data_IF_161091406571
#
_entry.id   IF_161091406571
#
_cell.length_a   1.000
_cell.length_b   1.000
_cell.length_c   1.000
_cell.angle_alpha   90.00
_cell.angle_beta   90.00
_cell.angle_gamma   90.00
#
_symmetry.space_group_name_H-M   'P 1'
#
loop_
_entity.id
_entity.type
_entity.pdbx_description
1 polymer ?
#
# COMPACT_ATOMS: atom_id res chain seq x y z
N UNK A 1 7.35 23.45 -24.03
CA UNK A 1 6.10 23.54 -23.27
C UNK A 1 5.90 22.35 -22.26
N UNK A 2 6.03 22.53 -20.87
CA UNK A 2 5.57 21.63 -19.89
C UNK A 2 4.63 21.15 -20.24
N UNK A 3 4.27 19.87 -20.57
CA UNK A 3 3.35 18.86 -20.70
C UNK A 3 2.34 19.22 -19.47
N UNK A 4 1.40 19.05 -18.78
CA UNK A 4 0.63 19.08 -17.98
C UNK A 4 0.40 17.75 -17.14
N UNK A 5 0.36 16.60 -18.06
CA UNK A 5 0.76 14.93 -18.29
C UNK A 5 2.20 14.47 -17.90
N UNK A 6 3.87 15.27 -18.04
CA UNK A 6 4.40 15.46 -17.52
C UNK A 6 4.46 15.75 -16.40
N UNK A 7 3.96 16.89 -15.63
CA UNK A 7 4.12 17.44 -14.25
C UNK A 7 2.84 16.04 -13.70
N UNK A 8 2.32 15.88 -14.30
CA UNK A 8 1.16 14.69 -13.38
C UNK A 8 2.13 13.23 -12.89
N UNK A 9 2.63 12.68 -13.91
CA UNK A 9 3.76 12.01 -14.01
C UNK A 9 4.89 11.63 -13.30
N UNK A 10 5.59 12.90 -13.11
CA UNK A 10 6.62 13.35 -12.03
C UNK A 10 5.98 13.22 -10.79
N UNK A 11 4.71 13.71 -10.35
CA UNK A 11 4.06 13.79 -9.46
C UNK A 11 3.81 12.24 -8.59
N UNK A 12 3.19 11.04 -9.59
CA UNK A 12 3.31 9.89 -9.53
C UNK A 12 4.37 9.20 -9.41
N UNK A 13 5.48 9.43 -9.90
CA UNK A 13 6.80 8.67 -9.60
C UNK A 13 7.44 8.93 -8.29
N UNK A 14 7.21 10.26 -7.82
CA UNK A 14 7.44 10.35 -6.13
C UNK A 14 6.57 9.66 -5.20
N UNK A 15 5.44 9.61 -5.92
CA UNK A 15 4.42 9.05 -4.64
C UNK A 15 4.77 7.52 -5.04
N UNK A 16 5.22 7.04 -5.90
CA UNK A 16 5.66 5.37 -5.94
C UNK A 16 6.77 5.26 -5.36
N UNK A 17 8.45 5.99 -5.32
CA UNK A 17 9.12 5.92 -4.92
C UNK A 17 8.92 5.94 -3.36
N UNK A 18 8.56 6.81 -2.45
CA UNK A 18 7.89 6.56 -1.29
C UNK A 18 7.32 5.63 -0.72
N UNK A 19 6.36 4.86 -1.10
CA UNK A 19 5.71 4.06 -1.31
C UNK A 19 6.68 2.50 -1.53
N UNK A 20 7.50 2.39 -2.26
CA UNK A 20 8.81 1.29 -2.42
C UNK A 20 9.43 1.63 -1.87
N UNK A 21 9.80 2.62 -0.80
CA UNK A 21 10.92 3.14 0.25
C UNK A 21 9.93 2.26 1.74
N UNK A 22 9.09 2.81 1.97
CA UNK A 22 7.99 2.39 2.68
C UNK A 22 8.34 0.97 3.05
N UNK A 23 7.77 0.17 1.81
CA UNK A 23 7.12 -0.80 1.57
C UNK A 23 8.78 -2.53 1.91
N UNK A 24 10.00 -1.67 1.62
CA UNK A 24 11.23 -2.58 1.57
C UNK A 24 11.49 -2.25 2.83
N UNK A 25 11.09 -0.85 3.84
CA UNK A 25 11.71 -1.27 5.20
C UNK A 25 10.43 -1.88 5.89
N UNK A 26 9.29 -1.89 5.83
CA UNK A 26 8.65 -2.96 6.16
C UNK A 26 9.08 -4.28 6.43
N UNK A 27 9.00 -4.81 4.95
CA UNK A 27 9.16 -6.38 4.96
C UNK A 27 10.68 -6.91 5.58
N UNK A 28 11.85 -5.60 5.41
CA UNK A 28 13.31 -5.98 6.31
C UNK A 28 12.48 -5.90 7.61
N UNK A 29 11.87 -5.43 8.50
CA UNK A 29 11.68 -5.37 9.70
C UNK A 29 10.81 -6.91 9.87
N UNK A 30 9.61 -6.74 8.87
CA UNK A 30 9.00 -7.76 9.64
C UNK A 30 9.51 -8.98 9.41
N UNK A 31 10.74 -9.51 8.56
CA UNK A 31 12.07 -10.44 8.47
C UNK A 31 12.96 -10.89 9.93
N UNK A 32 13.17 -9.17 9.84
CA UNK A 32 13.67 -9.33 11.57
C UNK A 32 13.27 -9.88 12.70
N UNK A 33 11.60 -9.38 12.97
CA UNK A 33 10.68 -9.84 13.77
C UNK A 33 10.46 -11.78 13.64
N UNK A 34 9.72 -12.04 12.43
CA UNK A 34 9.47 -13.03 12.77
C UNK A 34 10.55 -14.00 12.86
N UNK A 35 12.15 -14.13 12.57
CA UNK A 35 13.26 -14.65 12.61
C UNK A 35 13.50 -14.96 14.47
N UNK A 36 13.40 -13.15 14.79
CA UNK A 36 13.11 -13.03 16.52
C UNK A 36 12.70 -13.90 17.19
N UNK A 37 11.23 -13.73 16.58
CA UNK A 37 9.77 -14.73 17.24
C UNK A 37 10.06 -16.09 16.99
N UNK A 38 10.40 -16.73 15.99
CA UNK A 38 11.02 -18.28 15.43
C UNK A 38 11.85 -18.84 16.80
N UNK A 39 13.19 -17.58 16.48
CA UNK A 39 13.88 -18.67 17.62
C UNK A 39 13.40 -18.71 19.25
N UNK A 40 12.94 -17.48 20.09
CA UNK A 40 11.90 -18.02 20.95
C UNK A 40 11.17 -19.29 21.41
N UNK A 41 10.44 -19.00 20.03
CA UNK A 41 9.19 -20.23 20.26
C UNK A 41 9.65 -21.51 19.36
N UNK A 42 10.46 -21.64 18.99
CA UNK A 42 11.30 -23.17 18.00
C UNK A 42 12.36 -23.43 18.79
N UNK A 43 13.02 -23.04 19.51
CA UNK A 43 14.48 -23.40 19.93
C UNK A 43 14.65 -22.71 21.58
N UNK A 44 14.03 -21.78 21.74
CA UNK A 44 14.00 -21.46 23.56
C UNK A 44 13.21 -22.59 24.50
N UNK A 45 11.68 -21.30 24.38
CA UNK A 45 11.22 -22.24 24.95
C UNK A 45 10.74 -23.89 25.34
N UNK A 46 10.82 -24.66 23.61
CA UNK A 46 11.27 -25.88 24.04
C UNK A 46 12.28 -26.33 25.06
N UNK A 47 13.70 -26.23 25.07
CA UNK A 47 14.78 -26.15 25.66
C UNK A 47 14.12 -26.18 27.25
N UNK A 48 13.65 -24.98 27.41
CA UNK A 48 13.24 -24.68 28.74
C UNK A 48 11.92 -26.15 29.11
N UNK A 49 10.89 -26.57 28.20
CA UNK A 49 10.06 -27.64 27.99
C UNK A 49 11.10 -28.91 28.77
N UNK A 50 11.69 -29.09 27.92
CA UNK A 50 12.86 -30.15 28.28
C UNK A 50 13.65 -30.34 29.46
N UNK A 51 14.06 -29.28 29.71
CA UNK A 51 14.58 -29.26 31.78
C UNK A 51 13.76 -29.03 32.33
N UNK A 52 12.45 -28.81 32.05
CA UNK A 52 11.18 -29.05 33.39
C UNK A 52 10.64 -30.55 33.19
N UNK A 53 11.05 -31.04 31.87
CA UNK A 53 10.74 -32.65 32.06
C UNK A 53 11.56 -33.36 32.38
N UNK A 54 12.94 -32.91 32.84
CA UNK A 54 13.81 -33.67 33.32
C UNK A 54 13.98 -33.80 34.96
N UNK A 55 13.37 -32.33 35.30
CA UNK A 55 13.30 -32.23 36.82
C UNK A 55 12.20 -32.81 37.09
N UNK A 56 10.96 -33.22 36.27
CA UNK A 56 9.65 -34.14 37.09
C UNK A 56 10.48 -35.11 36.73
N UNK A 57 10.94 -35.99 35.85
CA UNK A 57 11.42 -37.01 35.95
C UNK A 57 12.39 -37.56 36.92
N UNK A 58 13.31 -36.63 37.10
CA UNK A 58 13.91 -36.84 38.42
C UNK A 58 13.94 -36.84 39.98
N UNK A 59 12.43 -36.34 40.03
CA UNK A 59 11.69 -35.84 41.39
C UNK A 59 11.09 -37.68 41.38
N UNK A 60 10.62 -38.26 40.33
CA UNK A 60 9.55 -39.35 40.33
C UNK A 60 10.78 -40.69 40.53
N UNK A 61 11.96 -40.73 39.83
CA UNK A 61 12.70 -41.27 39.75
C UNK A 61 13.59 -41.81 41.44
N UNK A 62 14.09 -40.10 42.35
CA UNK A 62 14.03 -39.89 43.38
C UNK A 62 13.15 -41.13 44.40
N UNK A 63 11.79 -40.72 43.88
CA UNK A 63 10.41 -41.24 44.71
C UNK A 63 10.42 -42.51 44.43
N UNK A 64 10.12 -43.07 43.43
CA UNK A 64 10.77 -44.87 43.13
C UNK A 64 11.29 -45.54 43.66
N UNK A 65 12.75 -44.62 44.19
CA UNK A 65 13.73 -45.24 44.39
C UNK A 65 13.79 -45.76 45.84
N UNK A 66 13.11 -44.48 46.48
CA UNK A 66 12.90 -44.03 48.18
C UNK A 66 11.93 -44.97 48.26
N UNK A 67 11.11 -45.41 47.69
CA UNK A 67 9.61 -46.41 47.85
C UNK A 67 10.20 -47.87 47.94
N UNK A 68 10.84 -48.26 47.18
CA UNK A 68 11.52 -49.48 47.05
C UNK A 68 12.56 -50.06 47.62
N UNK A 69 13.24 -48.84 48.32
CA UNK A 69 14.75 -48.77 49.57
C UNK A 69 13.85 -49.53 50.50
N UNK A 70 12.52 -48.75 50.77
CA UNK A 70 11.70 -48.85 52.04
C UNK A 70 10.75 -49.89 52.30
N UNK A 71 10.23 -50.44 51.04
CA UNK A 71 9.47 -51.73 51.38
C UNK A 71 9.82 -53.19 50.61
N UNK A 72 10.24 -54.07 51.15
CA UNK A 72 10.10 -55.35 51.22
C UNK A 72 8.73 -55.69 50.14
N UNK A 73 8.63 -55.52 49.32
CA UNK A 73 7.15 -56.16 48.15
C UNK A 73 7.93 -56.51 47.20
N UNK A 74 7.82 -57.18 45.84
CA UNK A 74 8.52 -57.95 44.95
C UNK A 74 7.50 -57.45 44.22
N UNK A 75 6.48 -57.72 44.09
CA UNK A 75 5.39 -57.18 43.04
C UNK A 75 5.47 -55.31 42.64
N UNK A 76 5.53 -54.76 43.98
CA UNK A 76 5.23 -53.31 44.25
C UNK A 76 7.03 -52.93 43.55
N UNK A 77 8.13 -53.54 43.75
CA UNK A 77 9.44 -53.65 43.33
C UNK A 77 9.67 -53.43 41.73
N UNK A 78 9.22 -54.51 41.33
CA UNK A 78 9.26 -55.29 39.96
C UNK A 78 8.20 -53.75 38.81
N UNK A 79 6.97 -53.04 39.56
CA UNK A 79 6.53 -51.97 39.31
C UNK A 79 6.86 -50.60 39.11
N UNK A 80 7.70 -50.39 40.22
CA UNK A 80 8.08 -49.60 40.56
C UNK A 80 9.58 -48.97 39.78
N UNK A 81 10.49 -50.26 39.46
CA UNK A 81 11.57 -50.71 38.53
C UNK A 81 11.15 -50.50 37.12
N UNK A 82 10.12 -50.74 36.35
CA UNK A 82 9.37 -50.51 35.47
C UNK A 82 9.60 -49.04 34.96
N UNK A 83 9.03 -48.55 35.98
CA UNK A 83 8.37 -46.90 36.27
C UNK A 83 10.00 -45.82 36.10
N UNK A 84 10.94 -46.69 37.02
CA UNK A 84 12.05 -45.81 36.54
C UNK A 84 12.54 -46.15 35.96
N UNK A 85 12.73 -47.23 35.16
CA UNK A 85 13.46 -47.09 33.72
C UNK A 85 12.29 -45.89 32.85
N UNK A 86 11.36 -45.92 32.93
CA UNK A 86 10.70 -44.62 31.96
C UNK A 86 11.06 -43.46 32.39
N UNK A 87 11.25 -43.23 33.53
CA UNK A 87 11.99 -41.85 33.90
C UNK A 87 13.26 -41.39 33.51
N UNK A 88 14.12 -42.56 33.50
CA UNK A 88 15.46 -42.44 32.81
C UNK A 88 15.30 -42.41 31.52
N UNK A 89 14.47 -43.24 30.64
CA UNK A 89 14.25 -42.99 29.43
C UNK A 89 13.89 -41.76 28.83
N UNK A 90 13.19 -41.27 29.84
CA UNK A 90 12.52 -39.58 29.51
C UNK A 90 13.64 -38.65 29.79
N UNK A 91 14.55 -38.75 30.80
CA UNK A 91 15.34 -37.80 30.77
C UNK A 91 16.36 -37.95 29.50
N UNK A 92 16.93 -39.43 29.08
CA UNK A 92 17.80 -39.41 28.34
C UNK A 92 16.70 -38.63 26.62
N UNK A 93 15.76 -39.29 26.54
CA UNK A 93 15.05 -38.46 25.36
C UNK A 93 14.89 -36.92 25.13
N UNK A 94 15.00 -36.36 26.28
CA UNK A 94 15.05 -35.10 26.77
C UNK A 94 16.15 -34.54 26.74
N UNK A 95 17.45 -34.40 27.40
CA UNK A 95 18.67 -34.49 26.93
C UNK A 95 18.75 -34.47 24.91
N UNK A 96 18.89 -35.63 24.55
CA UNK A 96 19.45 -35.69 22.81
C UNK A 96 17.98 -34.66 22.65
N UNK A 97 17.07 -34.26 23.02
CA UNK A 97 15.97 -33.02 22.49
C UNK A 97 16.60 -31.29 22.37
N UNK A 98 17.32 -31.57 23.90
CA UNK A 98 17.87 -30.23 23.95
C UNK A 98 19.33 -30.42 23.15
N UNK A 99 19.78 -31.18 23.21
CA UNK A 99 21.07 -31.20 21.77
C UNK A 99 20.22 -30.72 20.55
N UNK A 100 19.54 -31.89 20.08
CA UNK A 100 18.63 -31.47 18.72
C UNK A 100 18.20 -30.09 19.01
N UNK A 101 17.72 -29.48 19.61
CA UNK A 101 17.76 -27.65 19.71
C UNK A 101 18.95 -26.73 19.69
N UNK A 102 20.20 -27.28 20.07
CA UNK A 102 21.20 -26.59 20.17
C UNK A 102 21.83 -26.57 18.66
N UNK A 103 22.46 -27.76 18.07
CA UNK A 103 22.55 -27.76 16.74
C UNK A 103 22.16 -26.85 15.60
N UNK A 104 20.88 -26.05 16.21
CA UNK A 104 20.04 -25.38 15.34
C UNK A 104 20.39 -23.84 15.82
N UNK A 105 21.01 -23.44 16.75
CA UNK A 105 21.56 -22.26 17.03
C UNK A 105 23.10 -22.12 17.52
N UNK A 106 22.83 -20.59 16.65
CA UNK A 106 24.29 -20.59 16.92
C UNK A 106 24.97 -19.64 17.74
N UNK A 107 25.24 -20.54 18.75
CA UNK A 107 25.16 -19.87 20.32
C UNK A 107 26.36 -20.85 21.25
N UNK A 108 27.91 -20.39 21.31
CA UNK A 108 28.67 -21.25 21.49
C UNK A 108 28.75 -20.95 23.48
N UNK A 109 28.29 -19.75 23.77
CA UNK A 109 28.12 -19.80 25.36
C UNK A 109 26.90 -20.62 25.78
N UNK A 110 25.52 -21.43 24.92
CA UNK A 110 24.71 -21.80 25.40
C UNK A 110 25.28 -23.36 25.22
N UNK A 111 26.01 -23.85 24.40
CA UNK A 111 26.37 -25.07 23.96
C UNK A 111 27.40 -25.45 25.39
N UNK A 112 28.20 -24.58 25.77
CA UNK A 112 29.11 -24.94 26.98
C UNK A 112 27.96 -25.46 28.53
N UNK A 113 26.81 -24.64 28.20
CA UNK A 113 26.03 -24.82 29.89
C UNK A 113 24.98 -26.45 29.66
N UNK A 114 24.45 -26.09 28.11
CA UNK A 114 23.93 -27.38 27.86
C UNK A 114 24.84 -28.55 28.22
N UNK A 115 26.41 -28.68 28.17
CA UNK A 115 27.45 -29.26 28.01
C UNK A 115 27.54 -30.02 29.40
N UNK A 116 27.51 -28.91 30.32
CA UNK A 116 27.26 -29.23 31.47
C UNK A 116 26.34 -30.15 32.01
N UNK A 117 25.29 -29.25 32.08
CA UNK A 117 23.68 -29.99 32.20
C UNK A 117 23.72 -31.70 32.05
N UNK A 118 24.15 -31.91 30.74
CA UNK A 118 24.31 -33.30 29.88
C UNK A 118 25.56 -33.83 31.04
N UNK A 119 26.39 -33.80 30.90
CA UNK A 119 27.46 -34.20 32.37
C UNK A 119 26.90 -34.91 33.83
N UNK A 120 26.07 -33.57 33.95
CA UNK A 120 25.68 -33.66 35.39
C UNK A 120 24.20 -34.86 35.18
N UNK A 121 23.71 -35.13 34.02
CA UNK A 121 22.36 -35.82 33.77
C UNK A 121 22.80 -37.62 33.66
N UNK A 122 24.01 -37.43 33.15
CA UNK A 122 25.06 -38.58 33.08
C UNK A 122 25.21 -39.44 34.40
N UNK A 123 25.66 -38.04 35.44
CA UNK A 123 25.66 -38.67 36.43
C UNK A 123 24.82 -38.91 37.77
N UNK A 124 23.39 -38.57 37.09
CA UNK A 124 22.57 -38.75 37.67
C UNK A 124 21.98 -40.13 37.22
N UNK A 125 21.90 -40.53 36.21
CA UNK A 125 21.63 -41.92 35.57
C UNK A 125 22.17 -42.95 36.00
N UNK A 126 23.48 -42.61 35.90
CA UNK A 126 24.94 -43.91 36.96
C UNK A 126 24.64 -44.07 38.52
N UNK A 127 23.77 -42.66 39.24
CA UNK A 127 23.64 -42.48 40.41
C UNK A 127 22.14 -43.45 40.62
N UNK A 128 21.29 -43.48 39.76
CA UNK A 128 20.27 -44.45 40.06
C UNK A 128 20.50 -46.06 39.64
N UNK A 129 21.09 -45.92 38.67
CA UNK A 129 21.80 -47.37 38.10
C UNK A 129 22.44 -48.07 39.56
N UNK A 130 23.56 -47.36 39.81
CA UNK A 130 23.86 -47.81 41.48
C UNK A 130 23.03 -48.01 42.84
N UNK A 131 21.62 -47.20 43.17
CA UNK A 131 21.00 -47.43 43.96
C UNK A 131 20.44 -48.51 43.76
N UNK A 132 19.82 -48.69 42.11
CA UNK A 132 19.07 -49.91 41.85
C UNK A 132 19.71 -51.07 42.12
N UNK A 133 21.18 -51.07 41.93
CA UNK A 133 21.79 -52.58 42.66
C UNK A 133 21.99 -52.75 43.92
N UNK A 134 22.16 -51.81 44.55
CA UNK A 134 21.96 -51.87 45.93
C UNK A 134 20.71 -52.72 46.30
N UNK A 135 19.44 -51.82 45.90
CA UNK A 135 18.35 -52.36 46.18
C UNK A 135 17.97 -54.13 45.69
N UNK A 136 18.55 -54.53 44.46
CA UNK A 136 18.88 -55.79 43.95
C UNK A 136 19.56 -56.62 44.69
N UNK A 137 20.64 -56.28 45.19
CA UNK A 137 21.08 -57.20 46.01
C UNK A 137 20.84 -57.10 47.55
N UNK A 138 19.40 -56.36 47.64
CA UNK A 138 19.02 -56.59 49.21
C UNK A 138 20.00 -55.38 50.15
N UNK A 139 20.54 -54.85 49.77
CA UNK A 139 21.49 -53.75 50.46
C UNK A 139 20.46 -52.74 50.59
N UNK A 140 19.29 -52.43 51.33
CA UNK A 140 18.63 -51.96 51.66
C UNK A 140 19.29 -50.21 52.28
N UNK A 141 20.45 -50.80 52.97
CA UNK A 141 21.03 -49.61 54.08
C UNK A 141 22.13 -48.52 53.26
N UNK A 142 22.60 -49.51 51.96
CA UNK A 142 23.16 -48.69 51.24
C UNK A 142 22.48 -47.95 50.02
N UNK A 143 21.30 -48.70 49.33
CA UNK A 143 20.52 -48.18 48.62
C UNK A 143 19.94 -46.53 49.40
N UNK A 144 19.93 -47.14 50.50
CA UNK A 144 18.76 -45.37 51.01
C UNK A 144 20.28 -44.33 51.53
N UNK A 145 21.02 -44.96 51.97
CA UNK A 145 22.30 -43.84 51.99
C UNK A 145 22.93 -43.26 50.69
N UNK A 146 23.02 -43.70 49.62
CA UNK A 146 23.07 -43.55 48.13
C UNK A 146 22.17 -42.38 48.04
N UNK A 147 20.78 -42.83 48.13
CA UNK A 147 19.75 -41.64 47.91
C UNK A 147 19.48 -40.60 48.79
N UNK A 148 19.90 -40.79 49.82
CA UNK A 148 19.80 -39.48 51.18
C UNK A 148 21.12 -38.40 51.31
N UNK A 149 22.46 -38.83 50.49
CA UNK A 149 23.38 -38.52 50.78
C UNK A 149 24.14 -38.06 49.28
N UNK A 150 24.29 -39.19 48.61
CA UNK A 150 25.14 -39.20 47.91
C UNK A 150 24.59 -38.40 46.09
N UNK A 151 23.33 -39.29 45.95
CA UNK A 151 22.30 -38.29 45.13
C UNK A 151 21.97 -36.92 45.41
N UNK A 152 21.16 -36.70 46.88
CA UNK A 152 21.57 -35.18 47.29
C UNK A 152 22.72 -34.30 47.12
N UNK A 153 23.92 -34.58 47.42
CA UNK A 153 25.31 -33.95 46.78
C UNK A 153 25.35 -34.02 45.63
N UNK A 154 25.23 -34.85 44.77
CA UNK A 154 25.05 -34.32 43.11
C UNK A 154 24.41 -33.57 42.90
N UNK A 155 23.18 -33.78 42.72
CA UNK A 155 22.29 -32.80 42.47
C UNK A 155 22.19 -31.42 43.53
N UNK A 156 22.81 -31.07 44.70
CA UNK A 156 23.13 -29.94 44.97
C UNK A 156 24.58 -29.53 44.41
N UNK A 157 25.54 -30.21 44.71
CA UNK A 157 27.28 -29.47 44.13
C UNK A 157 27.01 -29.49 42.03
N UNK A 158 26.59 -29.95 41.60
CA UNK A 158 26.95 -30.28 40.41
C UNK A 158 25.37 -29.81 39.76
N UNK A 159 24.12 -30.64 39.85
CA UNK A 159 22.83 -29.62 39.59
C UNK A 159 22.27 -28.93 39.22
N UNK A 160 22.21 -28.05 40.45
CA UNK A 160 21.97 -26.47 40.74
C UNK A 160 22.59 -25.84 40.11
N UNK A 161 23.55 -25.71 40.00
CA UNK A 161 25.10 -24.81 39.61
C UNK A 161 24.41 -25.04 38.10
N UNK A 162 24.63 -26.22 37.52
CA UNK A 162 24.50 -26.45 36.02
C UNK A 162 23.18 -25.73 35.39
N UNK A 163 21.90 -26.03 36.19
CA UNK A 163 21.06 -26.24 35.42
C UNK A 163 20.50 -24.34 36.26
N UNK A 164 21.06 -23.52 37.26
CA UNK A 164 20.87 -21.86 37.44
C UNK A 164 21.79 -21.80 36.17
N UNK A 165 23.14 -21.93 35.88
CA UNK A 165 23.53 -21.28 34.49
C UNK A 165 22.68 -21.42 32.95
N UNK A 166 22.17 -22.75 33.19
CA UNK A 166 21.56 -23.27 31.99
C UNK A 166 20.14 -22.12 32.06
N UNK A 167 19.56 -22.51 32.72
CA UNK A 167 18.18 -21.51 32.86
C UNK A 167 18.42 -20.27 32.79
N UNK A 168 19.08 -19.92 33.33
CA UNK A 168 19.76 -18.14 33.58
C UNK A 168 20.11 -17.44 32.03
N UNK A 169 21.06 -18.73 31.00
CA UNK A 169 21.38 -18.22 29.68
C UNK A 169 20.61 -17.94 28.95
N UNK A 170 19.32 -19.35 28.88
CA UNK A 170 17.88 -18.68 28.20
C UNK A 170 17.68 -17.99 28.56
N UNK A 171 17.02 -17.86 29.67
CA UNK A 171 16.39 -16.50 30.13
C UNK A 171 17.01 -15.44 29.43
N UNK A 172 18.35 -15.31 29.61
CA UNK A 172 19.25 -13.89 29.36
C UNK A 172 18.83 -13.78 27.70
N UNK A 173 18.70 -14.75 26.74
CA UNK A 173 18.98 -14.47 25.06
C UNK A 173 17.18 -14.94 25.08
N UNK A 174 16.26 -15.23 25.66
CA UNK A 174 14.79 -14.95 25.35
C UNK A 174 15.09 -13.16 25.98
N UNK A 175 15.34 -12.69 26.92
CA UNK A 175 15.24 -11.06 27.39
C UNK A 175 16.08 -10.31 25.77
N UNK A 176 17.36 -10.85 25.50
CA UNK A 176 18.29 -10.20 24.93
C UNK A 176 17.26 -10.39 23.03
N UNK A 177 16.78 -11.68 22.95
CA UNK A 177 15.92 -11.65 21.69
C UNK A 177 14.90 -10.77 21.52
N UNK A 178 13.30 -10.72 22.77
CA UNK A 178 12.63 -9.95 23.03
C UNK A 178 13.08 -8.28 23.35
N UNK A 179 13.83 -7.80 23.55
CA UNK A 179 14.70 -6.17 23.21
C UNK A 179 15.31 -6.16 22.38
N UNK A 180 15.72 -6.79 21.03
CA UNK A 180 15.84 -6.88 19.73
C UNK A 180 14.56 -6.78 19.16
N UNK A 181 13.42 -7.57 19.31
CA UNK A 181 12.00 -8.15 18.59
C UNK A 181 11.58 -6.54 19.28
N UNK A 182 11.15 -5.63 19.89
CA UNK A 182 10.82 -4.88 20.75
C UNK A 182 11.10 -3.87 20.10
N UNK A 183 12.89 -3.14 19.86
CA UNK A 183 13.38 -2.12 19.56
C UNK A 183 13.23 -2.14 17.59
N UNK A 184 12.60 -3.40 17.43
CA UNK A 184 12.81 -3.36 16.13
C UNK A 184 11.05 -3.24 15.40
N UNK A 185 10.69 -3.24 16.28
CA UNK A 185 9.18 -2.84 15.98
C UNK A 185 8.68 -1.99 16.59
N UNK A 186 9.44 -0.85 16.88
CA UNK A 186 9.55 0.63 17.18
C UNK A 186 10.27 1.71 16.59
N UNK A 187 11.70 1.12 16.15
CA UNK A 187 11.98 1.69 15.29
C UNK A 187 11.11 1.91 13.79
N UNK A 188 10.22 0.43 13.65
CA UNK A 188 9.72 0.35 12.50
C UNK A 188 8.16 1.30 12.37
N UNK A 189 7.87 1.17 13.43
CA UNK A 189 6.31 2.51 14.41
C UNK A 189 7.11 3.62 13.86
N UNK A 190 8.14 4.09 14.50
CA UNK A 190 8.98 5.40 14.18
C UNK A 190 8.84 5.54 13.00
N UNK A 191 9.68 5.02 11.83
CA UNK A 191 9.56 4.88 10.53
C UNK A 191 8.39 5.44 9.71
N UNK A 192 7.65 4.42 10.20
CA UNK A 192 6.84 4.59 9.34
C UNK A 192 6.16 5.52 9.37
N UNK A 193 5.60 6.33 10.50
CA UNK A 193 5.04 7.24 11.14
C UNK A 193 5.48 8.65 10.57
N UNK A 194 6.97 8.56 10.45
CA UNK A 194 7.33 9.72 9.66
C UNK A 194 7.59 9.51 8.37
N UNK A 195 7.56 8.71 7.66
CA UNK A 195 7.20 8.59 6.23
C UNK A 195 6.09 8.79 6.09
N UNK A 196 4.75 8.15 6.70
CA UNK A 196 3.43 8.65 6.56
C UNK A 196 3.48 10.28 6.70
N UNK A 197 4.00 10.67 7.51
CA UNK A 197 3.34 12.58 7.55
C UNK A 197 4.59 12.88 6.46
N UNK A 198 5.75 12.57 6.22
CA UNK A 198 6.58 13.10 4.65
C UNK A 198 4.89 13.32 3.34
N UNK A 199 4.78 11.62 3.59
CA UNK A 199 3.85 11.62 2.52
C UNK A 199 2.60 12.86 2.39
N UNK A 200 1.99 13.32 3.96
CA UNK A 200 0.91 13.98 3.81
C UNK A 200 1.39 15.38 3.31
N UNK A 201 2.90 15.53 4.05
CA UNK A 201 3.34 17.17 3.80
C UNK A 201 3.28 16.71 2.08
N UNK A 202 4.31 15.99 1.45
CA UNK A 202 3.42 16.16 -0.32
C UNK A 202 2.59 15.84 -1.27
N UNK A 203 1.62 15.31 -0.47
CA UNK A 203 -0.17 15.03 -1.07
C UNK A 203 -0.28 16.68 -0.80
N UNK A 204 -0.25 16.72 0.26
CA UNK A 204 -0.80 18.40 0.53
C UNK A 204 0.09 19.40 -0.76
N UNK A 205 1.46 19.41 -0.80
CA UNK A 205 1.92 20.17 -1.75
C UNK A 205 1.83 20.08 -3.21
N UNK A 206 1.12 18.73 -3.68
CA UNK A 206 1.13 18.09 -4.87
C UNK A 206 -0.40 18.91 -5.04
N UNK A 207 -1.17 18.74 -4.61
CA UNK A 207 -2.66 19.23 -4.74
C UNK A 207 -2.83 20.58 -4.40
N UNK A 208 -1.82 21.62 -3.78
CA UNK A 208 -1.93 22.75 -4.04
C UNK A 208 -1.39 23.02 -5.28
N UNK A 209 -0.73 22.77 -6.08
CA UNK A 209 0.74 22.81 -7.39
C UNK A 209 -0.41 22.41 -8.23
N UNK A 210 -1.41 21.67 -8.00
CA UNK A 210 -2.40 21.10 -9.04
C UNK A 210 -3.29 21.63 -9.44
N UNK A 211 -4.08 22.31 -8.44
CA UNK A 211 -5.13 23.33 -7.92
C UNK A 211 -4.85 24.60 -8.80
N UNK A 212 -3.62 25.02 -8.72
CA UNK A 212 -2.69 26.47 -8.96
C UNK A 212 -2.40 26.30 -10.62
N UNK A 213 -1.96 25.29 -11.53
CA UNK A 213 -1.33 25.34 -12.31
C UNK A 213 -2.40 24.57 -13.30
N UNK A 214 -3.37 23.80 -12.83
CA UNK A 214 -4.41 23.03 -13.86
C UNK A 214 -6.09 23.47 -13.46
N UNK A 215 -6.34 23.74 -12.53
CA UNK A 215 -7.75 23.23 -11.83
C UNK A 215 -8.02 25.19 -12.09
N UNK A 216 -7.54 25.75 -11.05
CA UNK A 216 -7.42 27.39 -11.87
C UNK A 216 -7.82 28.01 -12.72
N UNK A 217 -6.66 27.67 -13.82
CA UNK A 217 -6.28 28.17 -14.89
C UNK A 217 -7.92 27.75 -16.02
N UNK A 218 -8.28 26.08 -16.13
CA UNK A 218 -9.09 25.05 -16.41
C UNK A 218 -10.39 26.28 -16.26
N UNK A 219 -10.71 26.16 -14.79
CA UNK A 219 -11.97 26.48 -14.74
C UNK A 219 -12.10 28.21 -15.05
N UNK A 220 -10.91 29.01 -15.29
CA UNK A 220 -11.12 30.36 -15.61
C UNK A 220 -11.08 30.09 -17.00
N UNK A 221 -10.65 29.59 -18.15
CA UNK A 221 -11.11 29.07 -19.06
C UNK A 221 -12.77 29.20 -19.76
N UNK A 222 -13.44 27.90 -18.94
CA UNK A 222 -14.57 27.36 -19.06
C UNK A 222 -15.50 28.50 -18.33
N UNK A 223 -15.58 29.37 -17.40
CA UNK A 223 -15.96 30.28 -17.02
C UNK A 223 -16.08 31.68 -18.02
N UNK A 224 -14.71 32.09 -18.64
CA UNK A 224 -15.03 33.04 -19.45
C UNK A 224 -15.85 33.26 -20.55
N UNK A 225 -15.27 31.80 -21.26
CA UNK A 225 -15.69 31.08 -22.42
C UNK A 225 -17.39 30.57 -22.62
N UNK A 226 -18.21 30.33 -20.66
CA UNK A 226 -19.06 30.30 -20.71
C UNK A 226 -19.90 31.91 -21.09
N UNK A 227 -19.00 32.84 -20.66
CA UNK A 227 -19.93 34.39 -20.37
C UNK A 227 -19.81 34.59 -21.54
N UNK A 228 -19.00 34.57 -22.56
CA UNK A 228 -19.21 34.99 -24.13
C UNK A 228 -20.32 34.20 -25.11
N UNK A 229 -20.41 33.12 -24.82
CA UNK A 229 -21.43 32.25 -24.88
C UNK A 229 -22.90 32.29 -24.68
N UNK A 230 -23.10 32.84 -23.22
CA UNK A 230 -23.82 33.74 -22.65
C UNK A 230 -24.25 35.21 -23.47
N UNK A 231 -23.59 35.93 -23.52
CA UNK A 231 -23.51 37.19 -23.86
C UNK A 231 -24.18 37.26 -25.58
N UNK A 232 -23.70 36.29 -26.63
CA UNK A 232 -23.76 36.10 -27.71
C UNK A 232 -25.20 35.35 -27.77
N UNK A 233 -25.89 34.65 -27.02
CA UNK A 233 -27.41 33.86 -26.97
C UNK A 233 -28.43 35.30 -26.40
N UNK A 234 -27.74 36.14 -25.86
CA UNK A 234 -28.99 36.97 -25.15
C UNK A 234 -28.55 38.45 -26.51
N UNK A 235 -27.66 37.99 -27.31
CA UNK A 235 -28.15 39.27 -28.24
C UNK A 235 -26.56 40.58 -27.85
N UNK A 236 -26.43 39.98 -26.84
CA UNK A 236 -25.25 41.29 -26.30
C UNK A 236 -23.72 41.10 -26.54
N UNK A 237 -23.74 40.13 -27.14
CA UNK A 237 -22.61 39.06 -27.48
C UNK A 237 -21.67 40.19 -28.64
N UNK A 238 -20.61 40.11 -27.84
CA UNK A 238 -19.57 41.01 -28.27
C UNK A 238 -18.26 39.68 -29.10
N UNK A 239 -17.94 39.72 -30.07
CA UNK A 239 -17.04 38.84 -30.83
C UNK A 239 -15.87 38.89 -31.08
N UNK A 240 -14.99 40.14 -30.30
CA UNK A 240 -14.12 41.06 -29.82
C UNK A 240 -13.62 40.27 -28.35
N UNK A 241 -14.41 39.77 -27.61
CA UNK A 241 -13.64 39.42 -26.33
C UNK A 241 -12.97 38.07 -26.68
N UNK A 242 -11.69 38.33 -25.69
CA UNK A 242 -10.64 36.80 -25.64
C UNK A 242 -10.56 36.54 -24.54
N UNK A 243 -10.64 34.95 -24.69
CA UNK A 243 -10.08 34.78 -23.33
C UNK A 243 -8.38 34.85 -23.00
N UNK A 244 -8.52 35.10 -22.04
CA UNK A 244 -7.22 36.02 -21.53
C UNK A 244 -6.52 35.10 -20.18
N UNK A 245 -6.17 33.49 -20.94
CA UNK A 245 -5.21 32.41 -20.15
C UNK A 245 -3.65 32.36 -20.04
N UNK A 246 -2.87 32.99 -19.68
CA UNK A 246 -1.58 33.08 -20.63
C UNK A 246 -0.66 31.80 -19.20
N UNK A 247 -0.88 30.84 -19.65
CA UNK A 247 -0.44 29.14 -19.52
C UNK A 247 0.40 28.59 -20.59
N UNK A 248 1.52 28.43 -20.38
CA UNK A 248 2.44 27.27 -21.47
C UNK A 248 2.60 26.06 -21.05
N UNK A 249 1.39 25.57 -21.07
CA UNK A 249 0.84 24.46 -21.25
C UNK A 249 -0.76 24.27 -22.42
N UNK A 250 -1.05 22.81 -22.01
CA UNK A 250 -2.28 22.13 -23.19
C UNK A 250 -3.39 23.46 -22.45
N UNK A 251 -3.85 23.95 -21.50
CA UNK A 251 -4.42 25.22 -21.10
C UNK A 251 -4.66 26.25 -21.97
N UNK A 252 -3.37 26.89 -21.97
CA UNK A 252 -2.75 27.63 -22.63
C UNK A 252 -3.26 27.87 -24.39
N UNK A 253 -3.08 26.50 -24.70
CA UNK A 253 -3.01 25.58 -26.33
C UNK A 253 -4.15 25.96 -26.69
N UNK A 254 -5.35 25.47 -25.97
CA UNK A 254 -6.66 25.37 -25.78
C UNK A 254 -7.32 27.29 -25.75
N UNK A 255 -7.01 27.62 -25.22
CA UNK A 255 -7.25 29.24 -24.83
C UNK A 255 -6.93 30.05 -26.05
N UNK A 256 -5.71 29.51 -26.18
CA UNK A 256 -5.48 29.96 -27.91
C UNK A 256 -6.23 29.57 -29.13
N UNK A 257 -6.62 28.40 -29.10
CA UNK A 257 -7.44 27.96 -29.95
C UNK A 257 -9.07 28.45 -30.15
N UNK A 258 -9.60 28.64 -28.79
CA UNK A 258 -10.84 29.19 -28.60
C UNK A 258 -10.47 30.85 -29.45
N UNK A 259 -9.75 31.59 -29.05
CA UNK A 259 -9.61 32.59 -29.43
C UNK A 259 -9.31 33.02 -30.82
N UNK A 260 -8.57 31.82 -31.65
CA UNK A 260 -8.31 32.12 -33.10
C UNK A 260 -9.34 31.24 -33.89
N UNK A 261 -10.43 30.64 -33.44
CA UNK A 261 -11.94 30.25 -33.61
C UNK A 261 -12.65 31.53 -33.38
N UNK A 262 -12.76 32.55 -32.60
CA UNK A 262 -13.44 33.34 -32.10
C UNK A 262 -13.21 34.72 -33.08
N UNK A 263 -12.00 34.53 -33.58
CA UNK A 263 -11.65 35.44 -34.77
C UNK A 263 -11.86 34.99 -36.18
N UNK A 264 -12.26 33.76 -36.63
CA UNK A 264 -12.65 33.55 -37.58
C UNK A 264 -13.84 33.51 -37.63
N UNK A 265 -14.66 33.19 -36.67
CA UNK A 265 -16.66 33.53 -36.63
C UNK A 265 -16.53 35.41 -36.99
N UNK A 266 -16.11 35.82 -35.89
CA UNK A 266 -15.74 37.46 -36.59
C UNK A 266 -15.68 37.94 -37.80
N UNK A 267 -14.67 37.25 -38.26
CA UNK A 267 -14.31 37.49 -39.39
C UNK A 267 -15.48 37.07 -40.82
N UNK A 268 -16.17 35.93 -40.67
CA UNK A 268 -17.05 35.83 -41.30
C UNK A 268 -18.43 36.39 -41.03
N UNK A 269 -19.18 36.41 -39.73
CA UNK A 269 -19.79 37.49 -39.76
C UNK A 269 -19.51 38.67 -39.80
N UNK A 270 -18.68 39.46 -40.28
CA UNK A 270 -18.32 40.78 -40.97
C UNK A 270 -18.35 40.71 -42.53
N UNK A 271 -18.07 39.57 -43.21
CA UNK A 271 -18.45 38.98 -44.23
C UNK A 271 -19.67 39.26 -44.78
N UNK A 272 -21.04 38.20 -44.25
CA UNK A 272 -22.24 38.28 -43.73
C UNK A 272 -22.76 39.90 -43.77
N UNK A 273 -22.17 40.31 -43.00
CA UNK A 273 -22.81 41.67 -42.70
C UNK A 273 -22.54 42.92 -43.90
N UNK A 274 -21.17 42.79 -44.86
CA UNK A 274 -20.92 43.29 -45.65
C UNK A 274 -21.58 43.27 -46.80
N UNK A 275 -21.66 41.73 -47.15
CA UNK A 275 -22.95 41.20 -48.31
C UNK A 275 -24.08 41.74 -48.32
N UNK A 276 -24.76 41.33 -46.74
CA UNK A 276 -25.98 42.44 -46.44
C UNK A 276 -26.31 43.60 -47.05
N UNK A 277 -25.07 44.34 -46.76
CA UNK A 277 -25.28 46.06 -46.98
C UNK A 277 -25.59 45.88 -48.66
N UNK A 278 -24.26 45.19 -49.42
CA UNK A 278 -24.22 45.55 -51.07
C UNK A 278 -25.88 44.42 -51.33
N UNK A 279 -26.36 43.91 -50.99
CA UNK A 279 -27.34 42.98 -51.30
C UNK A 279 -28.90 44.32 -51.11
N UNK A 280 -28.51 44.77 -49.85
CA UNK A 280 -29.77 46.13 -49.77
C UNK A 280 -29.77 46.89 -50.55
N UNK A 281 -28.18 47.77 -50.99
CA UNK A 281 -28.02 48.66 -52.35
C UNK A 281 -28.50 48.14 -53.78
N UNK A 282 -27.81 46.53 -54.18
CA UNK A 282 -28.69 46.00 -54.97
C UNK A 282 -30.29 46.13 -55.12
N UNK A 283 -31.24 45.66 -54.16
CA UNK A 283 -32.26 45.38 -54.23
C UNK A 283 -33.10 47.10 -54.23
N UNK A 284 -32.00 48.10 -53.75
CA UNK A 284 -32.61 49.81 -54.30
C UNK A 284 -32.49 50.01 -55.48
N UNK A 285 -31.29 49.54 -56.17
CA UNK A 285 -31.25 49.69 -57.55
C UNK A 285 -32.20 49.36 -58.80
N UNK A 286 -32.24 47.42 -58.17
CA UNK A 286 -33.31 46.92 -58.97
C UNK A 286 -34.59 47.60 -58.86
N UNK A 287 -34.94 48.14 -57.60
CA UNK A 287 -36.34 48.65 -57.37
C UNK A 287 -36.52 50.02 -58.39
N UNK A 288 -35.46 50.69 -58.00
CA UNK A 288 -35.22 51.63 -59.44
C UNK A 288 -35.29 51.84 -60.30
N UNK A 289 -34.65 50.75 -61.47
CA UNK A 289 -35.00 49.93 -62.49
C UNK A 289 -36.53 49.72 -62.73
N UNK A 290 -36.72 48.91 -61.81
CA UNK A 290 -38.02 48.20 -61.95
C UNK A 290 -39.09 49.74 -61.96
N UNK A 291 -39.57 50.59 -61.14
CA UNK A 291 -40.13 52.11 -61.68
C UNK A 291 -39.97 52.23 -62.53
N UNK A 292 -38.86 52.72 -63.32
CA UNK A 292 -38.16 52.97 -64.88
C UNK A 292 -38.92 52.35 -65.68
N UNK A 293 -38.73 51.04 -65.75
CA UNK A 293 -39.47 50.11 -66.84
C UNK A 293 -40.75 50.43 -66.94
N UNK A 294 -41.63 50.84 -65.25
CA UNK A 294 -42.73 50.53 -65.32
C UNK A 294 -43.15 51.89 -66.28
N UNK A 295 -42.42 52.83 -65.87
CA UNK A 295 -42.64 54.66 -67.38
C UNK A 295 -42.57 54.27 -68.10
N UNK A 296 -41.34 53.39 -68.49
CA UNK A 296 -41.31 53.48 -69.57
C UNK A 296 -42.89 52.43 -70.80
N UNK A 297 -42.93 51.69 -69.92
CA UNK A 297 -44.45 50.80 -69.90
C UNK A 297 -45.63 51.99 -70.66
N UNK A 298 -45.90 52.77 -69.70
CA UNK A 298 -46.59 53.48 -69.61
C UNK A 298 -46.56 54.88 -70.57
N UNK A 299 -45.56 54.93 -70.70
CA UNK A 299 -44.75 55.87 -72.07
C UNK A 299 -45.29 54.98 -73.60
N UNK A 300 -44.98 53.78 -73.41
CA UNK A 300 -45.59 52.68 -74.50
C UNK A 300 -46.64 52.77 -74.97
N UNK A 301 -47.40 52.70 -73.67
CA UNK A 301 -48.76 52.49 -73.98
C UNK A 301 -49.50 53.51 -74.65
N UNK A 302 -49.19 54.83 -73.97
CA UNK A 302 -49.55 56.21 -74.59
C UNK A 302 -49.03 56.10 -75.59
N UNK A 303 -48.30 56.14 -76.16
CA UNK A 303 -47.67 55.85 -78.09
C UNK A 303 -48.39 54.83 -78.90
N UNK A 304 -49.19 53.83 -77.80
CA UNK A 304 -49.81 52.73 -78.52
C UNK A 304 -51.42 53.02 -78.62
N UNK A 305 -51.94 54.45 -78.14
CA UNK A 305 -53.47 54.63 -77.84
C UNK A 305 -52.95 55.48 -79.15
N UNK A 306 -52.00 56.92 -79.12
CA UNK A 306 -52.04 58.19 -80.28
C UNK A 306 -51.52 56.87 -81.72
N UNK A 307 -50.92 55.90 -81.76
CA UNK A 307 -51.16 55.40 -82.97
C UNK A 307 -52.35 54.74 -83.04
N UNK A 308 -53.37 54.36 -82.47
CA UNK A 308 -54.07 53.86 -82.63
C UNK A 308 -55.74 54.97 -83.35
N UNK A 309 -55.15 56.24 -82.55
CA UNK A 309 -56.07 57.12 -83.15
C UNK A 309 -55.88 57.79 -83.76
N UNK A 310 -54.15 57.64 -84.45
CA UNK A 310 -53.69 58.28 -85.71
C UNK A 310 -54.58 56.85 -86.66
N UNK A 311 -53.97 55.31 -86.29
CA UNK A 311 -54.69 54.73 -87.44
C UNK A 311 -56.00 55.07 -88.04
N UNK A 312 -57.12 55.28 -86.81
CA UNK A 312 -58.46 55.54 -86.84
C UNK A 312 -59.01 57.05 -87.52
N UNK A 313 -57.88 58.11 -87.39
CA UNK A 313 -57.86 59.12 -88.54
C UNK A 313 -57.55 59.05 -89.88
N UNK A 314 -56.83 57.86 -90.19
CA UNK A 314 -56.35 57.53 -91.51
C UNK A 314 -57.38 56.63 -91.85
N UNK A 315 -57.96 55.87 -91.36
CA UNK A 315 -59.28 55.37 -91.72
C UNK A 315 -60.31 55.83 -91.98
N UNK A 316 -60.91 56.76 -91.41
CA UNK A 316 -62.06 57.95 -91.90
C UNK A 316 -61.47 58.64 -93.06
N UNK A 317 -59.84 58.72 -93.18
CA UNK A 317 -59.87 59.76 -94.56
C UNK A 317 -60.09 58.61 -95.66
N UNK A 318 -59.20 57.26 -95.98
CA UNK A 318 -59.85 56.06 -96.75
C UNK A 318 -60.99 56.17 -97.11
N UNK A 319 -62.35 56.20 -95.86
CA UNK A 319 -63.34 55.49 -96.03
C UNK A 319 -64.09 56.94 -97.11
N UNK A 320 -63.59 58.30 -96.55
CA UNK A 320 -64.28 59.73 -97.59
C UNK A 320 -63.74 60.01 -98.75
N UNK A 321 -62.49 58.90 -98.83
CA UNK A 321 -62.00 59.19 -100.16
C UNK A 321 -62.57 57.88 -101.41
N UNK A 322 -63.66 57.27 -100.77
CA UNK A 322 -64.32 55.97 -101.60
C UNK A 322 -65.86 56.63 -102.02
#
# INVERSE_FOLDING_TARGET
MKKIGNKVLLMIAVFVVIFGINTAVSVRTQKSVKLAGARITEQYIPIQTEIFNIQKSMERGQKYLNIISLYDDDDLRQQLETSLADEITTIAESEKSISAYLEKMDQTDLADKIKNYEEFLDSVIEQFNVIQGYVDSGDFAQANMALSVDFQNLVKEEGEPAETALTKSLEQGISDLSEQYNKSVQTNLLMTKILFSFFIVVATVVIFIMRKTVSRPAHEASSQLSEIIENINNNEGDLTERIDIRTNDEIGQLSKGINDFMGQLQSVICKISKQSEMMQKTLGLMNTEVNSSNDNVNYIASMMEQITASMEEITASVEGLS
#
